data_IF_851070370734
#
_entry.id   IF_851070370734
#
_cell.length_a   1.000
_cell.length_b   1.000
_cell.length_c   1.000
_cell.angle_alpha   90.00
_cell.angle_beta   90.00
_cell.angle_gamma   90.00
#
_symmetry.space_group_name_H-M   'P 1'
#
loop_
_entity.id
_entity.type
_entity.pdbx_description
1 polymer ?
#
# COMPACT_ATOMS: atom_id res chain seq x y z
N UNK A 1 -3.64 -14.04 -17.13
CA UNK A 1 -4.87 -14.38 -16.21
C UNK A 1 -4.93 -15.74 -15.82
N UNK A 2 -4.04 -16.78 -15.64
CA UNK A 2 -3.50 -17.45 -14.55
C UNK A 2 -2.61 -17.11 -13.56
N UNK A 3 -1.50 -16.37 -13.50
CA UNK A 3 -0.39 -15.67 -12.64
C UNK A 3 -1.17 -14.44 -12.16
N UNK A 4 -1.78 -13.77 -12.21
CA UNK A 4 -2.76 -12.58 -11.56
C UNK A 4 -3.26 -13.55 -10.57
N UNK A 5 -4.08 -14.25 -10.84
CA UNK A 5 -4.96 -15.17 -9.83
C UNK A 5 -4.22 -15.68 -8.92
N UNK A 6 -2.86 -16.45 -9.05
CA UNK A 6 -2.09 -16.95 -8.08
C UNK A 6 -1.37 -15.99 -7.27
N UNK A 7 -0.93 -14.82 -8.07
CA UNK A 7 -0.44 -13.82 -7.01
C UNK A 7 -1.40 -13.39 -6.11
N UNK A 8 -2.84 -13.05 -6.71
CA UNK A 8 -3.57 -12.49 -5.90
C UNK A 8 -3.97 -13.97 -4.67
N UNK A 9 -3.94 -15.17 -4.89
CA UNK A 9 -4.32 -16.00 -4.01
C UNK A 9 -3.06 -16.06 -2.86
N UNK A 10 -2.08 -16.13 -3.30
CA UNK A 10 -0.63 -15.44 -2.46
C UNK A 10 -1.06 -14.79 -1.35
N UNK A 11 -1.61 -13.25 -2.17
CA UNK A 11 -1.59 -11.94 -1.14
C UNK A 11 -2.70 -12.57 -0.20
N UNK A 12 -3.73 -13.43 -0.55
CA UNK A 12 -4.73 -13.97 0.60
C UNK A 12 -4.00 -14.98 1.31
N UNK A 13 -3.14 -15.37 0.92
CA UNK A 13 -2.77 -16.96 2.16
C UNK A 13 -1.95 -16.12 3.22
N UNK A 14 -1.08 -14.97 2.45
CA UNK A 14 -0.29 -13.83 3.40
C UNK A 14 -1.07 -13.16 4.18
N UNK A 15 -2.14 -12.42 3.77
CA UNK A 15 -3.00 -11.36 4.71
C UNK A 15 -3.51 -12.19 5.92
N UNK A 16 -3.93 -13.82 5.03
CA UNK A 16 -4.75 -14.48 6.12
C UNK A 16 -4.08 -15.20 7.33
N UNK A 17 -2.56 -15.17 7.25
CA UNK A 17 -1.35 -15.28 8.30
C UNK A 17 -1.52 -14.15 8.98
N UNK A 18 -1.13 -13.11 8.46
CA UNK A 18 -0.90 -12.12 9.33
C UNK A 18 -2.08 -11.75 10.49
N UNK A 19 -3.48 -12.02 10.07
CA UNK A 19 -4.53 -12.16 10.62
C UNK A 19 -4.41 -12.69 12.11
N UNK A 20 -3.94 -13.89 11.94
CA UNK A 20 -3.82 -14.72 13.48
C UNK A 20 -2.36 -14.28 14.46
N UNK A 21 -1.45 -13.57 14.07
CA UNK A 21 -0.24 -12.80 14.46
C UNK A 21 -0.63 -11.91 15.46
N UNK A 22 -1.23 -10.49 14.53
CA UNK A 22 -1.28 -9.66 15.23
C UNK A 22 -2.44 -8.74 14.51
N UNK A 23 -3.43 -8.52 14.02
CA UNK A 23 -4.32 -7.44 13.00
C UNK A 23 -5.44 -7.80 12.67
N UNK A 24 -6.23 -8.36 13.53
CA UNK A 24 -8.00 -8.94 12.74
C UNK A 24 -8.65 -8.04 12.65
N UNK A 25 -8.60 -6.96 13.54
CA UNK A 25 -10.16 -5.75 13.31
C UNK A 25 -9.71 -5.29 12.01
N UNK A 26 -8.83 -4.36 11.83
CA UNK A 26 -8.83 -3.73 10.62
C UNK A 26 -9.06 -4.36 9.14
N UNK A 27 -8.64 -5.62 9.03
CA UNK A 27 -8.66 -6.20 8.04
C UNK A 27 -10.11 -6.88 7.98
N UNK A 28 -11.04 -7.26 9.04
CA UNK A 28 -12.28 -7.78 9.03
C UNK A 28 -13.34 -7.24 8.73
N UNK A 29 -12.74 -5.75 9.38
CA UNK A 29 -14.04 -4.46 9.04
C UNK A 29 -13.59 -4.16 7.22
N UNK A 30 -12.27 -4.30 6.76
CA UNK A 30 -12.30 -3.69 5.52
C UNK A 30 -12.63 -4.79 4.33
N UNK A 31 -12.80 -6.17 4.76
CA UNK A 31 -13.39 -6.97 4.54
C UNK A 31 -14.88 -7.24 3.99
N UNK A 32 -15.44 -7.07 5.46
CA UNK A 32 -16.75 -7.10 5.65
C UNK A 32 -17.49 -5.35 4.77
N UNK A 33 -16.85 -4.58 4.87
CA UNK A 33 -17.24 -3.27 3.69
C UNK A 33 -16.85 -3.73 2.40
N UNK A 34 -16.02 -4.42 1.90
CA UNK A 34 -16.11 -5.06 0.40
C UNK A 34 -17.37 -5.86 0.49
N UNK A 35 -17.50 -6.88 1.63
CA UNK A 35 -18.47 -7.77 0.94
C UNK A 35 -19.96 -7.44 0.91
N UNK A 36 -20.05 -5.98 1.59
CA UNK A 36 -21.21 -5.36 1.92
C UNK A 36 -21.77 -4.79 0.31
N UNK A 37 -20.17 -4.03 0.05
CA UNK A 37 -20.61 -3.32 -1.45
C UNK A 37 -20.82 -4.12 -2.57
N UNK A 38 -20.37 -5.40 -2.34
CA UNK A 38 -20.79 -6.97 -3.35
C UNK A 38 -22.03 -7.18 -3.01
N UNK A 39 -22.85 -6.67 -2.15
CA UNK A 39 -24.07 -7.68 -1.67
C UNK A 39 -23.99 -9.04 -1.19
N UNK A 40 -22.86 -9.37 -0.72
CA UNK A 40 -22.67 -10.63 -0.52
C UNK A 40 -22.65 -10.88 0.95
N UNK A 41 -23.68 -12.11 1.71
CA UNK A 41 -24.21 -12.24 2.67
C UNK A 41 -22.93 -13.24 3.59
N UNK A 42 -22.84 -13.16 4.93
CA UNK A 42 -21.65 -13.99 5.89
C UNK A 42 -22.39 -15.00 6.37
N UNK A 43 -22.77 -16.01 6.02
CA UNK A 43 -23.33 -16.77 6.91
C UNK A 43 -22.68 -17.29 8.40
N UNK A 44 -24.09 -17.78 8.94
CA UNK A 44 -23.37 -17.75 10.55
C UNK A 44 -22.57 -18.88 10.79
N UNK A 45 -22.57 -19.64 9.48
CA UNK A 45 -21.19 -20.60 9.76
C UNK A 45 -19.51 -20.94 9.46
N UNK A 46 -19.87 -19.09 8.60
CA UNK A 46 -18.46 -18.95 8.48
C UNK A 46 -18.01 -17.43 8.62
N UNK A 47 -16.86 -17.54 8.39
CA UNK A 47 -15.98 -16.04 8.98
C UNK A 47 -16.28 -15.12 7.64
N UNK A 48 -15.69 -13.75 8.32
CA UNK A 48 -15.94 -12.74 6.74
C UNK A 48 -14.40 -13.17 6.03
N UNK A 49 -13.61 -13.69 6.25
CA UNK A 49 -12.44 -14.61 5.57
C UNK A 49 -12.71 -14.79 5.39
N UNK A 50 -13.45 -16.35 5.49
CA UNK A 50 -14.04 -17.43 3.98
C UNK A 50 -15.07 -17.14 3.48
N UNK A 51 -15.72 -16.35 3.29
CA UNK A 51 -16.37 -15.67 2.37
C UNK A 51 -16.08 -14.53 1.20
N UNK A 52 -14.89 -13.65 2.27
CA UNK A 52 -14.41 -13.02 0.75
C UNK A 52 -12.84 -13.37 0.31
N UNK A 53 -12.46 -14.33 0.48
CA UNK A 53 -11.45 -15.25 -0.14
C UNK A 53 -12.26 -16.30 -0.88
N UNK A 54 -13.27 -16.65 -1.00
CA UNK A 54 -13.74 -17.41 -2.26
C UNK A 54 -13.72 -16.53 -3.49
N UNK A 55 -14.15 -15.40 -3.38
CA UNK A 55 -13.48 -14.63 -4.75
C UNK A 55 -12.15 -14.18 -4.56
N UNK A 56 -11.12 -15.01 -4.83
CA UNK A 56 -9.83 -14.10 -5.49
C UNK A 56 -9.57 -13.12 -6.23
N UNK A 57 -10.65 -13.27 -7.65
CA UNK A 57 -11.20 -12.48 -8.44
C UNK A 57 -11.22 -11.12 -8.12
N UNK A 58 -11.64 -10.40 -7.09
CA UNK A 58 -11.94 -9.29 -6.56
C UNK A 58 -10.89 -8.91 -5.09
N UNK A 59 -9.69 -9.49 -4.80
CA UNK A 59 -8.54 -9.64 -3.97
C UNK A 59 -8.45 -7.77 -3.74
N UNK A 60 -8.03 -6.89 -4.65
CA UNK A 60 -8.05 -5.80 -5.20
C UNK A 60 -8.92 -4.76 -4.18
N UNK A 61 -10.08 -5.49 -3.90
CA UNK A 61 -10.95 -4.59 -3.27
C UNK A 61 -10.97 -4.60 -1.83
N UNK A 62 -10.00 -5.49 -1.12
CA UNK A 62 -9.70 -5.37 0.07
C UNK A 62 -8.55 -4.40 0.21
N UNK A 63 -7.76 -3.95 -0.38
CA UNK A 63 -6.58 -2.51 -0.67
C UNK A 63 -8.01 -1.40 -0.24
N UNK A 64 -8.74 -1.21 -1.19
CA UNK A 64 -9.72 -0.42 -0.92
C UNK A 64 -10.16 -0.31 -0.02
N UNK A 65 -10.88 -1.45 0.68
CA UNK A 65 -11.68 -1.35 2.30
C UNK A 65 -10.56 -1.21 3.27
N UNK A 66 -9.30 -1.28 3.16
CA UNK A 66 -8.24 -1.04 4.18
C UNK A 66 -8.04 0.67 4.16
N UNK A 67 -8.33 1.06 3.14
CA UNK A 67 -7.82 3.22 3.49
C UNK A 67 -9.03 3.24 3.82
N UNK A 68 -9.82 2.78 3.20
CA UNK A 68 -11.63 3.62 3.51
C UNK A 68 -11.33 3.60 5.00
N UNK A 69 -11.51 2.31 5.67
CA UNK A 69 -11.41 2.03 7.08
C UNK A 69 -10.41 2.83 7.94
N UNK A 70 -9.12 2.83 7.32
CA UNK A 70 -7.88 4.06 7.67
C UNK A 70 -8.38 5.39 7.49
N UNK A 71 -9.07 5.73 6.67
CA UNK A 71 -9.79 6.83 6.58
C UNK A 71 -10.35 7.51 7.34
N UNK A 72 -11.31 6.25 8.02
CA UNK A 72 -12.61 6.64 8.59
C UNK A 72 -12.25 6.87 10.09
N UNK A 73 -11.44 5.68 10.62
CA UNK A 73 -11.16 5.34 12.14
C UNK A 73 -10.19 6.61 12.65
N UNK A 74 -9.09 7.01 11.47
CA UNK A 74 -8.34 8.27 11.76
C UNK A 74 -9.11 9.14 12.43
N UNK A 75 -9.92 9.20 12.04
CA UNK A 75 -11.09 11.17 12.61
C UNK A 75 -11.56 10.64 13.69
N UNK A 76 -12.02 9.44 14.04
CA UNK A 76 -13.01 9.19 15.65
C UNK A 76 -11.89 8.67 16.46
N UNK A 77 -10.47 9.21 15.62
CA UNK A 77 -8.86 8.67 17.22
C UNK A 77 -8.43 10.15 17.44
N UNK A 78 -9.07 10.25 18.73
CA UNK A 78 -8.71 11.35 19.70
C UNK A 78 -7.08 11.88 19.96
N UNK A 79 -6.46 10.75 19.87
CA UNK A 79 -4.73 10.74 20.27
C UNK A 79 -3.76 11.02 18.91
N UNK A 80 -2.86 11.88 18.51
CA UNK A 80 -1.68 11.73 17.63
C UNK A 80 -1.01 9.95 17.73
N UNK A 81 -0.93 9.38 18.89
CA UNK A 81 -0.33 8.34 18.86
C UNK A 81 -1.31 7.39 18.61
N UNK A 82 -2.40 7.57 18.37
CA UNK A 82 -3.73 6.51 18.20
C UNK A 82 -3.80 6.40 16.73
N UNK A 83 -3.94 7.11 16.18
CA UNK A 83 -3.67 7.60 14.47
C UNK A 83 -2.48 6.89 13.45
N UNK A 84 -1.23 7.63 14.32
CA UNK A 84 -0.02 7.17 13.57
C UNK A 84 0.12 5.59 14.37
N UNK A 85 -0.47 5.16 14.97
CA UNK A 85 -0.34 3.82 15.25
C UNK A 85 -1.70 2.52 14.43
N UNK A 86 -2.47 3.06 14.30
CA UNK A 86 -3.39 2.88 12.93
C UNK A 86 -3.11 3.18 11.67
N UNK A 87 -2.08 4.23 11.20
CA UNK A 87 -1.52 4.20 10.04
C UNK A 87 -0.48 3.15 9.45
N UNK A 88 0.31 2.74 10.82
CA UNK A 88 1.68 2.12 10.66
C UNK A 88 0.47 0.63 10.46
N UNK A 89 -0.33 -0.05 11.39
CA UNK A 89 -0.80 -1.32 10.86
C UNK A 89 -1.39 -1.22 9.42
N UNK A 90 -2.38 -0.52 8.96
CA UNK A 90 -2.62 -0.92 7.88
C UNK A 90 -1.31 -0.98 7.03
N UNK A 91 -0.29 0.21 6.99
CA UNK A 91 1.19 -0.02 6.28
C UNK A 91 1.56 -1.12 6.53
N UNK A 92 1.43 -2.09 7.35
CA UNK A 92 2.10 -3.35 7.84
C UNK A 92 1.23 -4.13 6.64
N UNK A 93 -0.09 -3.76 6.52
CA UNK A 93 -0.84 -5.16 5.65
C UNK A 93 -0.36 -4.56 4.61
N UNK A 94 -0.61 -3.57 3.98
CA UNK A 94 -0.40 -2.98 2.47
C UNK A 94 0.76 -3.21 1.81
N UNK A 95 1.92 -3.47 2.69
CA UNK A 95 3.20 -3.83 2.91
C UNK A 95 3.66 -5.19 2.45
N UNK A 96 2.37 -6.32 3.27
CA UNK A 96 2.23 -7.70 3.06
C UNK A 96 2.12 -7.66 1.66
N UNK A 97 1.17 -7.27 0.96
CA UNK A 97 0.50 -7.42 -0.16
C UNK A 97 1.62 -7.34 -1.29
N UNK A 98 2.41 -6.04 -1.18
CA UNK A 98 3.13 -5.75 -2.17
C UNK A 98 4.49 -6.51 -2.18
N UNK A 99 4.85 -6.89 -0.85
CA UNK A 99 5.98 -7.89 -0.70
C UNK A 99 6.27 -8.89 -1.37
N UNK A 100 4.65 -9.62 -0.78
CA UNK A 100 4.01 -10.72 -1.64
C UNK A 100 4.18 -10.77 -3.11
N UNK A 101 3.72 -9.97 -3.70
CA UNK A 101 3.83 -9.47 -5.62
C UNK A 101 5.11 -9.70 -5.45
N UNK A 102 5.82 -8.94 -5.15
CA UNK A 102 7.43 -8.39 -5.71
C UNK A 102 7.65 -9.98 -5.39
N UNK A 103 7.87 -10.57 -4.46
CA UNK A 103 8.42 -11.83 -3.91
C UNK A 103 8.28 -13.11 -5.07
N UNK A 104 6.88 -13.06 -5.59
CA UNK A 104 6.25 -14.08 -6.22
C UNK A 104 7.02 -13.51 -7.91
N UNK A 105 7.14 -12.37 -8.06
CA UNK A 105 7.52 -12.25 -9.64
C UNK A 105 8.79 -12.17 -9.48
N UNK A 106 9.70 -12.08 -8.67
CA UNK A 106 11.04 -12.58 -8.35
C UNK A 106 11.10 -13.99 -8.40
N UNK A 107 10.76 -14.95 -8.11
CA UNK A 107 10.84 -16.23 -7.81
C UNK A 107 10.10 -17.26 -9.14
N UNK A 108 9.73 -16.77 -9.99
CA UNK A 108 8.88 -16.93 -10.88
C UNK A 108 9.23 -16.67 -12.33
N UNK A 109 10.72 -15.83 -12.18
CA UNK A 109 11.38 -15.26 -13.25
C UNK A 109 10.66 -14.79 -14.39
N UNK A 110 9.28 -14.78 -14.33
CA UNK A 110 8.45 -14.37 -15.26
C UNK A 110 8.35 -13.04 -15.80
N UNK A 111 9.36 -12.96 -17.08
CA UNK A 111 8.78 -11.72 -18.05
C UNK A 111 7.46 -12.27 -18.28
N UNK A 112 6.78 -11.58 -17.81
CA UNK A 112 4.69 -11.66 -18.29
C UNK A 112 4.87 -10.52 -19.06
N UNK A 113 5.00 -10.32 -20.06
CA UNK A 113 4.53 -8.85 -20.98
C UNK A 113 3.34 -9.34 -21.15
N UNK A 114 2.49 -7.99 -20.59
CA UNK A 114 0.66 -7.98 -20.66
C UNK A 114 -0.31 -9.07 -19.77
N UNK A 115 0.64 -10.01 -18.83
CA UNK A 115 -0.88 -10.51 -17.42
C UNK A 115 -0.26 -10.05 -16.01
N UNK A 116 0.17 -8.94 -15.84
CA UNK A 116 0.67 -8.34 -14.46
C UNK A 116 -0.15 -7.05 -14.58
N UNK A 117 -1.06 -7.00 -15.39
CA UNK A 117 -1.97 -5.75 -14.93
C UNK A 117 -2.70 -5.00 -14.41
N UNK A 118 -3.23 -6.03 -13.36
CA UNK A 118 -3.86 -5.96 -12.48
C UNK A 118 -3.28 -4.67 -10.98
N UNK A 119 -2.10 -4.69 -11.42
CA UNK A 119 -1.56 -4.02 -10.00
C UNK A 119 -1.26 -2.26 -10.59
N UNK A 120 -1.28 -2.50 -11.99
CA UNK A 120 -1.46 -1.06 -12.59
C UNK A 120 -2.83 -0.31 -12.67
N UNK A 121 -3.77 -1.41 -12.21
CA UNK A 121 -5.24 -0.80 -12.35
C UNK A 121 -5.50 0.35 -11.10
N UNK A 122 -6.60 1.48 -11.43
CA UNK A 122 -7.20 2.20 -10.28
C UNK A 122 -7.30 1.87 -9.30
N UNK A 123 -7.43 0.43 -8.84
CA UNK A 123 -8.30 -0.40 -7.58
C UNK A 123 -6.88 -0.53 -7.09
N UNK A 124 -6.09 -0.87 -7.10
CA UNK A 124 -4.94 -0.74 -6.52
C UNK A 124 -3.87 0.16 -6.43
N UNK A 125 -3.13 0.83 -7.55
CA UNK A 125 -2.67 2.18 -7.23
C UNK A 125 -3.55 3.72 -5.90
N UNK A 126 -5.04 3.68 -6.88
CA UNK A 126 -5.72 5.04 -5.71
C UNK A 126 -5.83 4.30 -4.17
N UNK A 127 -5.59 3.06 -3.39
CA UNK A 127 -5.55 3.22 -2.27
C UNK A 127 -4.12 3.62 -1.86
N UNK A 128 -2.99 2.65 -2.72
CA UNK A 128 -2.10 2.92 -2.19
C UNK A 128 -1.20 4.06 -2.23
N UNK A 129 -1.35 5.26 -3.15
CA UNK A 129 -1.67 6.49 -3.09
C UNK A 129 -2.30 7.13 -2.34
N UNK A 130 -3.59 7.17 -1.22
CA UNK A 130 -3.89 7.52 -0.25
C UNK A 130 -3.35 7.23 0.56
N UNK A 131 -2.67 6.12 1.23
CA UNK A 131 -1.97 5.38 2.18
C UNK A 131 -0.63 5.91 2.44
N UNK A 132 -0.23 6.59 1.68
CA UNK A 132 1.27 7.42 1.50
C UNK A 132 1.28 8.78 1.39
N UNK A 133 -0.59 9.30 1.50
CA UNK A 133 -0.42 10.67 1.75
C UNK A 133 -0.94 10.79 3.07
N UNK A 134 -1.26 9.53 3.50
CA UNK A 134 -1.64 9.51 5.12
C UNK A 134 -0.31 9.32 5.69
N UNK A 135 0.39 8.90 5.30
CA UNK A 135 1.65 8.22 6.24
C UNK A 135 2.38 9.68 5.99
N UNK A 136 2.61 10.86 4.90
CA UNK A 136 2.67 11.77 4.76
C UNK A 136 2.59 13.33 5.97
N UNK A 137 1.53 12.69 5.88
CA UNK A 137 0.17 13.90 6.63
C UNK A 137 0.67 13.79 7.85
N UNK A 138 0.95 12.34 8.29
CA UNK A 138 0.73 12.45 9.89
C UNK A 138 2.17 11.71 10.45
N UNK A 139 2.92 11.86 9.50
CA UNK A 139 4.24 11.46 10.24
C UNK A 139 5.06 12.98 11.25
N UNK A 140 4.59 14.00 10.62
CA UNK A 140 4.35 14.78 11.93
C UNK A 140 3.61 14.87 13.12
N UNK A 141 3.00 14.35 13.06
CA UNK A 141 2.35 13.77 14.34
C UNK A 141 2.71 13.05 15.05
N UNK A 142 4.04 12.14 15.07
CA UNK A 142 4.73 11.17 15.10
C UNK A 142 5.21 11.58 16.96
N UNK A 143 5.28 13.31 16.96
CA UNK A 143 5.67 13.95 18.01
C UNK A 143 7.92 13.56 18.39
N UNK A 144 7.70 13.20 19.08
CA UNK A 144 9.46 12.59 19.81
C UNK A 144 9.20 10.46 19.35
N UNK A 145 8.57 10.51 18.67
CA UNK A 145 8.84 8.70 18.76
C UNK A 145 9.34 9.07 17.02
N UNK A 146 10.39 9.07 16.89
CA UNK A 146 11.53 8.69 15.88
C UNK A 146 11.28 7.79 14.85
N UNK A 147 10.62 6.53 16.09
CA UNK A 147 10.86 5.17 15.55
C UNK A 147 9.28 4.90 14.42
N UNK A 148 8.54 5.43 15.26
CA UNK A 148 6.99 5.29 14.33
C UNK A 148 6.85 6.30 13.23
N UNK A 149 7.49 7.66 13.33
CA UNK A 149 8.04 8.08 12.44
C UNK A 149 8.83 7.53 11.10
N UNK A 150 9.90 7.10 11.27
CA UNK A 150 10.82 6.57 10.30
C UNK A 150 9.88 5.30 9.35
N UNK A 151 9.15 4.40 10.42
CA UNK A 151 8.78 3.07 10.46
C UNK A 151 7.62 3.69 8.99
N UNK A 152 6.76 4.83 9.24
CA UNK A 152 5.57 5.58 8.12
C UNK A 152 6.20 6.38 7.16
N UNK A 153 7.29 6.58 7.04
CA UNK A 153 8.40 7.05 6.06
C UNK A 153 8.81 5.97 5.34
N UNK A 154 8.79 4.97 6.35
CA UNK A 154 9.44 3.46 5.20
C UNK A 154 8.93 3.15 4.60
N UNK A 155 7.55 3.09 5.07
CA UNK A 155 6.26 2.41 4.55
C UNK A 155 6.06 3.32 3.23
N UNK A 156 5.87 4.59 3.54
CA UNK A 156 5.81 5.84 2.30
C UNK A 156 6.46 5.46 1.06
N UNK A 157 7.78 5.19 1.27
CA UNK A 157 8.73 5.24 0.07
C UNK A 157 8.55 3.45 -0.81
N UNK A 158 8.49 2.44 0.26
CA UNK A 158 8.42 1.33 -0.48
C UNK A 158 6.87 1.12 -1.43
N UNK A 159 6.06 1.93 -0.67
CA UNK A 159 4.81 2.13 -1.48
C UNK A 159 4.87 2.62 -2.88
N UNK A 160 5.25 3.65 -2.56
CA UNK A 160 5.90 4.97 -3.61
C UNK A 160 6.68 3.90 -4.94
N UNK A 161 7.56 3.43 -4.35
CA UNK A 161 8.67 2.43 -5.59
C UNK A 161 8.00 1.26 -6.40
N UNK A 162 7.20 0.49 -5.20
CA UNK A 162 5.87 -0.13 -6.24
C UNK A 162 5.02 0.59 -7.34
N UNK A 163 4.49 1.59 -6.65
CA UNK A 163 3.60 2.41 -7.70
C UNK A 163 4.02 2.80 -8.90
N UNK A 164 5.23 3.43 -8.71
CA UNK A 164 6.43 4.17 -9.84
C UNK A 164 6.82 2.58 -10.46
N UNK A 165 7.13 1.76 -9.99
CA UNK A 165 7.19 0.41 -10.79
C UNK A 165 5.73 -0.15 -11.71
N UNK A 166 4.89 -0.47 -11.26
CA UNK A 166 3.70 -0.50 -12.14
C UNK A 166 3.09 0.79 -13.02
N UNK A 167 3.39 1.78 -12.59
CA UNK A 167 2.96 2.63 -14.03
C UNK A 167 4.12 2.84 -14.74
N UNK A 168 4.64 1.96 -15.25
CA UNK A 168 5.89 1.77 -16.31
C UNK A 168 5.93 2.94 -17.51
N UNK A 169 4.82 3.31 -17.77
CA UNK A 169 4.66 4.61 -19.35
C UNK A 169 5.58 5.64 -18.43
N UNK A 170 6.63 5.98 -18.47
CA UNK A 170 7.78 7.13 -18.44
C UNK A 170 7.04 7.66 -17.20
N UNK A 171 8.43 7.56 -16.07
CA UNK A 171 7.66 8.44 -15.07
C UNK A 171 8.13 10.03 -15.39
N UNK A 172 7.68 10.83 -15.41
CA UNK A 172 8.18 12.00 -15.70
C UNK A 172 7.13 13.60 -14.95
N UNK A 173 7.85 13.41 -13.98
CA UNK A 173 7.53 14.25 -13.07
C UNK A 173 7.28 13.89 -11.96
N UNK A 174 7.20 13.05 -11.05
CA UNK A 174 6.30 12.29 -10.75
C UNK A 174 6.03 12.75 -9.37
N UNK A 175 4.50 13.03 -8.98
CA UNK A 175 4.13 13.75 -8.07
C UNK A 175 4.37 13.03 -6.80
N UNK A 176 4.63 11.66 -6.61
CA UNK A 176 5.00 10.69 -5.59
C UNK A 176 6.29 11.09 -5.45
N UNK A 177 7.06 11.13 -5.85
CA UNK A 177 8.67 11.79 -5.65
C UNK A 177 8.64 12.80 -4.77
N UNK A 178 7.82 13.92 -5.47
CA UNK A 178 8.04 15.21 -4.83
C UNK A 178 7.58 15.11 -3.69
N UNK A 179 6.72 14.39 -3.37
CA UNK A 179 6.06 14.49 -2.24
C UNK A 179 7.17 13.70 -0.86
N UNK A 180 7.88 12.58 -1.47
CA UNK A 180 9.03 12.16 -0.56
C UNK A 180 9.75 13.61 -0.24
N UNK A 181 10.08 14.53 -1.14
CA UNK A 181 10.99 15.73 -0.46
C UNK A 181 10.41 16.29 -0.06
N UNK A 182 9.24 16.66 0.48
CA UNK A 182 8.03 17.17 1.41
C UNK A 182 8.09 16.65 2.37
N UNK A 183 8.77 15.53 2.27
CA UNK A 183 8.80 14.34 4.01
C UNK A 183 10.31 14.46 4.57
N UNK A 184 11.64 15.70 3.57
CA UNK A 184 12.89 15.35 3.80
C UNK A 184 13.17 13.92 3.88
N UNK A 185 12.69 13.04 2.99
CA UNK A 185 13.56 11.91 2.54
C UNK A 185 14.36 11.85 1.10
N UNK A 186 14.47 13.55 0.41
CA UNK A 186 15.81 13.56 -0.33
C UNK A 186 16.64 12.45 -0.64
N UNK A 187 17.40 11.38 0.13
CA UNK A 187 17.95 10.46 -0.70
C UNK A 187 17.13 9.55 -1.02
N UNK A 188 15.98 9.26 -0.33
CA UNK A 188 15.28 8.15 -1.27
C UNK A 188 14.54 8.65 -2.47
N UNK A 189 13.93 9.90 -2.46
CA UNK A 189 13.63 10.38 -3.27
C UNK A 189 14.60 10.92 -4.60
N UNK A 190 16.02 10.65 -4.43
CA UNK A 190 16.91 11.09 -5.58
C UNK A 190 17.36 9.33 -5.84
N UNK A 191 17.43 8.48 -5.17
CA UNK A 191 17.45 7.13 -5.45
C UNK A 191 16.17 6.41 -6.13
N UNK A 192 15.27 7.22 -5.90
CA UNK A 192 13.77 6.44 -6.82
C UNK A 192 13.69 6.97 -7.91
N UNK A 193 13.95 8.57 -8.07
CA UNK A 193 13.70 8.92 -9.45
C UNK A 193 15.02 8.24 -10.19
N UNK A 194 16.54 8.96 -9.84
CA UNK A 194 17.44 7.38 -10.22
C UNK A 194 16.58 6.02 -11.09
N UNK A 195 16.08 5.06 -10.45
CA UNK A 195 16.35 3.86 -10.28
C UNK A 195 14.61 3.92 -11.70
N UNK A 196 13.74 4.94 -11.39
CA UNK A 196 12.37 5.23 -12.28
C UNK A 196 12.96 6.04 -13.50
N UNK A 197 14.11 6.44 -13.89
CA UNK A 197 14.86 7.70 -14.99
C UNK A 197 13.69 8.11 -14.76
N UNK A 198 12.85 9.40 -13.49
CA UNK A 198 12.43 10.01 -13.91
C UNK A 198 13.60 11.42 -13.56
N UNK A 199 13.64 12.24 -14.90
CA UNK A 199 15.07 12.92 -14.81
C UNK A 199 14.57 13.97 -14.73
N UNK A 200 13.51 14.99 -14.43
CA UNK A 200 12.69 15.89 -14.36
C UNK A 200 12.50 16.26 -12.65
N UNK A 201 12.21 15.04 -11.78
CA UNK A 201 12.57 15.02 -10.74
C UNK A 201 13.46 15.09 -10.28
N UNK A 202 14.76 14.33 -10.72
CA UNK A 202 16.32 14.79 -10.62
C UNK A 202 16.82 15.93 -10.55
N UNK A 203 15.95 16.95 -11.48
CA UNK A 203 16.76 18.07 -11.66
C UNK A 203 16.12 18.98 -10.62
N UNK A 204 14.88 18.86 -9.90
CA UNK A 204 14.26 19.69 -9.17
C UNK A 204 14.92 19.54 -7.47
N UNK A 205 15.42 18.09 -7.48
CA UNK A 205 16.21 17.46 -6.40
C UNK A 205 17.47 17.94 -6.40
N UNK A 206 18.32 18.53 -7.25
CA UNK A 206 19.51 18.80 -6.93
C UNK A 206 19.27 20.55 -7.08
N UNK A 207 18.48 21.07 -7.55
CA UNK A 207 18.24 22.60 -7.03
C UNK A 207 17.88 22.94 -5.74
N UNK A 208 17.45 21.87 -4.94
CA UNK A 208 16.69 22.00 -3.97
C UNK A 208 17.92 21.61 -2.28
N UNK A 209 19.28 20.93 -3.31
CA UNK A 209 20.01 20.73 -2.09
C UNK A 209 20.97 21.56 -1.94
N UNK A 210 21.52 22.15 -0.70
CA UNK A 210 22.92 22.90 -0.65
C UNK A 210 24.11 22.68 -1.52
N UNK A 211 24.61 23.33 -2.15
CA UNK A 211 26.04 23.21 -2.81
C UNK A 211 26.92 22.81 -1.95
#
# INVERSE_FOLDING_TARGET
ALTEYAEKLECCIELHGATKQKLPACLDDAMRSALQRRREHVPPSLTVQDVFFRRVSLFETVLLGLVEYEQHAITQLATSVERTALIHQVGELLLTVVDTIRKRRLSSGAETEGETEWTTSDQVVKPLTAHIDLCAEYSSECGSDRRLRSQLLAHAVELVDFVLTEQSDSCNDSPLILKLMSLNEDARAIQLAERHRDFPALIRLSERLPK
#
